data_IF_456238705464
#
_entry.id   IF_456238705464
#
_cell.length_a   1.000
_cell.length_b   1.000
_cell.length_c   1.000
_cell.angle_alpha   90.00
_cell.angle_beta   90.00
_cell.angle_gamma   90.00
#
_symmetry.space_group_name_H-M   'P 1'
#
loop_
_entity.id
_entity.type
_entity.pdbx_description
1 polymer ?
#
# COMPACT_ATOMS: atom_id res chain seq x y z
N UNK A 1 21.19 -40.44 4.34
CA UNK A 1 19.73 -39.72 4.27
C UNK A 1 19.85 -38.97 5.26
N UNK A 2 18.97 -37.80 5.20
CA UNK A 2 18.67 -36.14 6.24
C UNK A 2 19.89 -35.77 6.18
N UNK A 3 19.94 -34.73 5.23
CA UNK A 3 20.98 -33.25 5.20
C UNK A 3 20.05 -32.53 6.38
N UNK A 4 20.74 -31.94 7.30
CA UNK A 4 20.84 -31.50 7.91
C UNK A 4 20.58 -29.93 7.70
N UNK A 5 19.41 -29.44 7.17
CA UNK A 5 19.07 -27.56 7.34
C UNK A 5 19.68 -26.68 8.42
N UNK A 6 21.04 -26.73 7.58
CA UNK A 6 22.14 -25.54 8.52
C UNK A 6 21.37 -24.30 8.60
N UNK A 7 20.45 -24.37 9.70
CA UNK A 7 19.74 -22.88 9.63
C UNK A 7 20.58 -21.98 9.26
N UNK A 8 20.52 -20.61 8.83
CA UNK A 8 21.25 -19.59 8.06
C UNK A 8 21.77 -18.81 9.85
N UNK A 9 22.65 -19.62 10.21
CA UNK A 9 23.13 -18.33 11.38
C UNK A 9 24.06 -17.29 10.91
N UNK A 10 23.42 -16.89 10.01
CA UNK A 10 24.35 -15.48 9.89
C UNK A 10 23.86 -13.96 10.94
N UNK A 11 24.80 -13.59 11.28
CA UNK A 11 24.48 -12.29 11.97
C UNK A 11 23.12 -11.38 11.23
N UNK A 12 22.35 -11.42 12.07
CA UNK A 12 21.08 -11.00 10.84
C UNK A 12 21.16 -9.27 10.34
N UNK A 13 20.28 -9.11 9.72
CA UNK A 13 20.71 -7.55 9.12
C UNK A 13 20.48 -6.53 9.96
N UNK A 14 21.94 -5.65 9.71
CA UNK A 14 22.00 -4.64 10.72
C UNK A 14 21.25 -3.73 10.21
N UNK A 15 20.57 -3.05 11.29
CA UNK A 15 20.27 -1.67 11.49
C UNK A 15 21.05 -0.59 11.90
N UNK A 16 21.58 0.64 11.37
CA UNK A 16 21.96 1.85 11.61
C UNK A 16 21.63 2.71 13.04
N UNK A 17 20.11 2.51 13.38
CA UNK A 17 19.36 3.33 13.98
C UNK A 17 19.30 2.71 15.45
N UNK A 18 20.11 2.79 16.27
CA UNK A 18 20.52 2.40 17.78
C UNK A 18 19.49 2.83 18.73
N UNK A 19 18.74 4.24 18.52
CA UNK A 19 17.67 4.94 19.36
C UNK A 19 16.56 5.19 18.87
N UNK A 20 15.40 5.68 18.84
CA UNK A 20 14.72 6.39 18.53
C UNK A 20 14.10 6.32 17.31
N UNK A 21 12.96 6.94 16.97
CA UNK A 21 12.50 5.89 15.23
C UNK A 21 13.17 5.86 13.99
N UNK A 22 12.60 5.18 13.70
CA UNK A 22 13.38 4.62 12.52
C UNK A 22 12.86 5.42 11.12
N UNK A 23 13.38 5.78 9.99
CA UNK A 23 13.02 6.33 9.18
C UNK A 23 13.74 7.79 8.95
N UNK A 24 15.07 8.06 8.23
CA UNK A 24 15.30 9.27 8.16
C UNK A 24 14.84 10.42 7.14
N UNK A 25 13.69 9.94 6.26
CA UNK A 25 13.05 10.73 5.38
C UNK A 25 11.58 11.23 5.82
N UNK A 26 10.92 11.68 5.60
CA UNK A 26 9.54 11.76 5.74
C UNK A 26 8.10 10.63 5.26
N UNK A 27 8.76 10.31 3.75
CA UNK A 27 8.22 9.40 2.99
C UNK A 27 7.95 7.98 3.95
N UNK A 28 9.14 7.73 4.43
CA UNK A 28 9.44 6.55 5.07
C UNK A 28 8.78 5.93 6.48
N UNK A 29 9.52 7.65 6.92
CA UNK A 29 8.52 8.01 8.39
C UNK A 29 6.94 7.66 8.12
N UNK A 30 6.18 8.17 6.97
CA UNK A 30 4.94 8.21 6.95
C UNK A 30 4.38 6.73 6.75
N UNK A 31 5.01 5.75 5.69
CA UNK A 31 4.75 4.39 5.52
C UNK A 31 4.95 3.72 7.03
N UNK A 32 5.83 4.00 7.69
CA UNK A 32 5.92 3.54 9.02
C UNK A 32 5.05 3.65 10.28
N UNK A 33 4.62 4.69 10.12
CA UNK A 33 3.55 5.43 10.87
C UNK A 33 2.31 4.52 10.37
N UNK A 34 1.48 4.58 9.00
CA UNK A 34 1.08 3.53 8.80
C UNK A 34 0.52 2.50 9.15
N UNK A 35 1.67 1.74 8.80
CA UNK A 35 1.68 0.48 9.60
C UNK A 35 1.63 0.20 10.85
N UNK A 36 1.96 1.57 11.86
CA UNK A 36 2.23 0.97 13.45
C UNK A 36 0.55 1.48 13.50
N UNK A 37 -0.17 2.51 13.21
CA UNK A 37 -1.30 2.75 13.31
C UNK A 37 -1.91 1.99 13.81
N UNK A 38 -2.32 0.07 12.79
CA UNK A 38 -2.68 -1.15 13.00
C UNK A 38 -1.97 -1.87 13.75
N UNK A 39 -1.17 -1.14 14.65
CA UNK A 39 -0.35 -2.24 15.16
C UNK A 39 -0.64 -2.11 16.71
N UNK A 40 -0.81 -3.12 17.46
CA UNK A 40 -0.12 -2.65 19.28
C UNK A 40 0.85 -2.13 19.86
N UNK A 41 0.15 -1.05 20.78
CA UNK A 41 1.93 -0.59 21.33
C UNK A 41 2.89 -1.75 21.51
N UNK A 42 2.75 -2.79 22.40
CA UNK A 42 3.49 -3.64 22.72
C UNK A 42 4.21 -4.60 21.03
N UNK A 43 3.53 -4.92 19.98
CA UNK A 43 3.96 -5.24 18.88
C UNK A 43 4.94 -4.03 18.15
N UNK A 44 4.42 -2.63 18.53
CA UNK A 44 5.13 -1.82 18.14
C UNK A 44 6.65 -1.94 18.78
N UNK A 45 6.85 -1.85 20.09
CA UNK A 45 8.32 -1.66 20.86
C UNK A 45 9.11 -2.86 20.68
N UNK A 46 8.13 -4.30 20.82
CA UNK A 46 9.09 -5.11 20.28
C UNK A 46 9.67 -5.51 19.49
N UNK A 47 8.79 -5.08 17.93
CA UNK A 47 9.17 -5.08 16.65
C UNK A 47 10.72 -4.30 16.69
N UNK A 48 10.60 -2.84 16.84
CA UNK A 48 11.38 -2.15 16.68
C UNK A 48 13.01 -2.57 17.96
N UNK A 49 12.72 -4.13 18.88
CA UNK A 49 13.80 -4.08 19.85
C UNK A 49 14.35 -5.23 18.63
N UNK A 50 13.09 -6.36 18.01
CA UNK A 50 13.39 -7.36 17.66
C UNK A 50 14.89 -6.59 15.96
N UNK A 51 14.71 -5.36 15.70
CA UNK A 51 15.07 -5.37 14.54
C UNK A 51 16.72 -4.61 14.88
N UNK A 52 16.56 -3.80 15.74
CA UNK A 52 17.82 -3.57 16.43
C UNK A 52 18.74 -4.63 17.29
N UNK A 53 17.91 -5.49 17.37
CA UNK A 53 18.63 -6.92 17.90
C UNK A 53 19.30 -8.18 17.07
N UNK A 54 19.14 -7.52 15.26
CA UNK A 54 19.27 -7.98 14.50
C UNK A 54 18.81 -9.87 14.41
N UNK A 55 17.05 -9.94 14.84
CA UNK A 55 16.35 -10.73 14.53
C UNK A 55 16.41 -10.94 12.96
N UNK A 56 16.04 -10.26 12.31
CA UNK A 56 15.36 -10.50 10.81
C UNK A 56 16.79 -11.08 10.24
N UNK A 57 16.66 -12.04 9.63
CA UNK A 57 17.83 -12.19 9.08
C UNK A 57 18.04 -12.27 7.61
N UNK A 58 17.26 -12.20 7.08
CA UNK A 58 16.91 -11.56 5.61
C UNK A 58 15.95 -10.69 5.24
N UNK A 59 16.10 -9.78 4.46
CA UNK A 59 15.00 -9.26 3.94
C UNK A 59 15.81 -9.22 1.74
N UNK A 60 14.34 -9.68 1.04
CA UNK A 60 14.64 -10.13 -0.17
C UNK A 60 13.20 -8.94 -0.64
N UNK A 61 13.92 -7.75 -1.48
CA UNK A 61 13.30 -6.93 -2.31
C UNK A 61 12.84 -7.44 -3.52
N UNK A 62 11.39 -8.22 -4.19
CA UNK A 62 11.41 -8.50 -4.99
C UNK A 62 10.25 -7.33 -6.01
N UNK A 63 9.33 -8.04 -7.29
CA UNK A 63 8.77 -7.08 -8.08
C UNK A 63 7.42 -7.35 -7.12
N UNK A 64 7.02 -6.09 -6.82
CA UNK A 64 5.40 -5.69 -5.97
C UNK A 64 5.37 -6.57 -4.67
N UNK A 65 6.42 -7.21 -4.54
CA UNK A 65 6.67 -8.35 -2.92
C UNK A 65 7.84 -8.33 -2.32
N UNK A 66 7.69 -7.98 -0.69
CA UNK A 66 9.20 -8.00 -0.34
C UNK A 66 8.65 -9.39 0.72
N UNK A 67 10.03 -10.49 0.85
CA UNK A 67 9.94 -11.45 1.73
C UNK A 67 10.91 -11.16 2.77
N UNK A 68 10.48 -11.81 4.03
CA UNK A 68 11.77 -11.84 4.84
C UNK A 68 11.76 -12.73 6.13
N UNK A 69 12.69 -13.37 6.42
CA UNK A 69 12.84 -14.31 7.38
C UNK A 69 12.93 -13.73 8.83
N UNK A 70 12.41 -13.99 9.97
CA UNK A 70 12.36 -13.31 11.30
C UNK A 70 12.66 -14.45 12.13
N UNK A 71 13.99 -14.06 12.86
CA UNK A 71 14.03 -15.26 14.50
C UNK A 71 13.14 -15.03 15.64
N UNK A 72 12.42 -16.10 15.63
CA UNK A 72 11.41 -16.29 16.85
C UNK A 72 11.62 -17.35 18.12
N UNK A 73 10.34 -17.15 18.63
CA UNK A 73 10.44 -18.69 19.73
C UNK A 73 10.28 -19.89 19.42
N UNK A 74 10.41 -20.25 17.93
CA UNK A 74 10.38 -21.60 17.67
C UNK A 74 11.55 -21.54 16.46
N UNK A 75 11.71 -22.97 16.71
CA UNK A 75 13.04 -23.09 16.12
C UNK A 75 13.05 -22.83 14.46
N UNK A 76 11.87 -22.92 13.31
CA UNK A 76 12.41 -22.04 12.33
C UNK A 76 11.23 -20.68 12.09
N UNK A 77 13.08 -19.96 11.26
CA UNK A 77 12.12 -18.35 11.34
C UNK A 77 10.71 -18.44 10.90
N UNK A 78 10.25 -17.38 10.99
CA UNK A 78 8.28 -16.72 10.96
C UNK A 78 9.01 -16.04 9.29
N UNK A 79 8.00 -16.31 8.73
CA UNK A 79 8.27 -15.67 7.33
C UNK A 79 7.34 -14.87 7.35
N UNK A 80 7.84 -13.24 6.50
CA UNK A 80 6.88 -12.31 6.66
C UNK A 80 7.00 -12.07 5.20
N UNK A 81 5.79 -11.51 5.04
CA UNK A 81 5.68 -10.94 3.16
C UNK A 81 4.75 -9.81 3.14
N UNK A 82 5.54 -9.23 2.61
CA UNK A 82 4.75 -7.38 2.11
C UNK A 82 4.17 -7.88 0.79
N UNK A 83 3.05 -7.27 0.57
CA UNK A 83 2.46 -7.11 -0.70
C UNK A 83 2.21 -5.51 -1.25
N UNK A 84 2.82 -4.64 -2.20
CA UNK A 84 3.36 -3.55 -2.81
C UNK A 84 2.03 -4.04 -3.86
N UNK A 85 1.09 -2.87 -4.30
CA UNK A 85 0.10 -3.04 -5.48
C UNK A 85 0.75 -1.91 -6.60
N UNK A 86 0.40 -2.19 -7.62
CA UNK A 86 1.16 -1.04 -8.43
C UNK A 86 0.36 0.27 -8.37
N UNK A 87 1.58 1.31 -8.77
CA UNK A 87 1.08 2.30 -8.94
C UNK A 87 -0.95 2.68 -9.73
N UNK A 88 -1.39 3.49 -8.88
CA UNK A 88 -2.64 4.00 -9.67
C UNK A 88 -2.26 4.63 -11.04
N UNK A 89 -3.36 4.03 -11.79
CA UNK A 89 -3.13 4.65 -12.91
C UNK A 89 -2.86 6.28 -13.16
N UNK A 90 -3.73 6.79 -11.88
CA UNK A 90 -3.53 8.32 -12.14
C UNK A 90 -2.52 9.18 -11.69
N UNK A 91 -1.76 8.50 -11.02
CA UNK A 91 -0.53 8.97 -10.30
C UNK A 91 0.72 8.84 -10.86
N UNK A 92 0.71 7.69 -12.07
CA UNK A 92 1.69 7.48 -13.55
C UNK A 92 1.76 8.65 -14.23
N UNK A 93 1.41 9.63 -14.49
CA UNK A 93 1.97 10.82 -15.21
C UNK A 93 2.77 11.92 -13.57
N UNK A 94 2.42 12.02 -12.85
CA UNK A 94 3.33 12.13 -11.86
C UNK A 94 4.57 11.63 -11.39
N UNK A 95 4.60 10.71 -11.69
CA UNK A 95 5.79 9.58 -11.65
C UNK A 95 6.60 9.69 -12.94
N UNK A 96 5.64 9.78 -13.69
CA UNK A 96 6.51 9.81 -15.38
C UNK A 96 6.99 11.41 -14.98
N UNK A 97 6.24 12.51 -14.52
CA UNK A 97 6.92 13.84 -14.61
C UNK A 97 8.34 14.23 -13.83
N UNK A 98 8.02 13.88 -12.37
CA UNK A 98 9.37 13.90 -11.33
C UNK A 98 10.61 12.99 -11.93
N UNK A 99 10.26 12.02 -12.56
CA UNK A 99 11.06 10.32 -12.69
C UNK A 99 12.14 11.58 -14.57
N UNK A 100 11.01 12.66 -14.81
CA UNK A 100 11.75 13.35 -16.36
C UNK A 100 12.50 14.60 -15.73
N UNK A 101 12.08 15.19 -14.47
CA UNK A 101 12.72 16.34 -13.90
C UNK A 101 14.49 15.99 -13.46
N UNK A 102 14.44 14.68 -12.91
CA UNK A 102 15.40 14.40 -12.29
C UNK A 102 16.79 13.64 -13.34
N UNK A 103 15.64 13.06 -14.44
CA UNK A 103 16.40 12.30 -15.07
C UNK A 103 16.31 10.81 -15.04
N UNK A 104 16.15 9.65 -16.23
CA UNK A 104 16.02 8.81 -15.61
C UNK A 104 17.12 7.71 -15.07
N UNK A 105 18.38 8.17 -16.04
CA UNK A 105 19.46 7.44 -15.18
C UNK A 105 19.64 8.11 -13.62
N UNK A 106 19.60 9.08 -13.01
CA UNK A 106 19.86 9.69 -12.02
C UNK A 106 18.46 9.04 -10.95
N UNK A 107 17.34 8.72 -11.52
CA UNK A 107 16.40 8.15 -10.57
C UNK A 107 16.52 6.35 -10.37
N UNK A 108 17.11 6.12 -11.41
CA UNK A 108 17.46 4.75 -11.30
C UNK A 108 18.42 4.60 -9.95
N UNK A 109 19.69 5.39 -10.40
CA UNK A 109 20.86 5.63 -9.38
C UNK A 109 20.47 5.99 -7.98
N UNK A 110 19.15 6.10 -7.64
CA UNK A 110 19.12 6.88 -5.87
C UNK A 110 18.66 7.93 -6.11
N UNK A 111 18.60 9.04 -6.96
CA UNK A 111 17.96 10.40 -7.20
C UNK A 111 16.35 10.30 -6.77
N UNK A 112 16.07 10.14 -6.11
CA UNK A 112 14.35 10.43 -5.69
C UNK A 112 14.00 11.26 -4.79
N UNK A 113 13.47 12.63 -5.68
CA UNK A 113 12.91 13.58 -4.28
C UNK A 113 12.17 12.96 -3.08
N UNK A 114 11.44 13.49 -2.25
CA UNK A 114 10.10 13.18 -1.45
C UNK A 114 9.14 13.25 -1.54
N UNK A 115 8.57 13.92 -2.98
CA UNK A 115 7.65 14.46 -3.97
C UNK A 115 7.79 12.66 -4.71
N UNK A 116 8.28 12.42 -5.60
CA UNK A 116 7.96 10.79 -6.21
C UNK A 116 8.34 9.89 -4.89
N UNK A 117 8.91 9.79 -4.09
CA UNK A 117 8.82 8.80 -3.32
C UNK A 117 7.70 8.72 -2.15
N UNK A 118 6.80 9.77 -2.19
CA UNK A 118 5.74 9.74 -1.39
C UNK A 118 4.73 9.35 -2.01
N UNK A 119 4.82 9.19 -3.36
CA UNK A 119 3.61 8.62 -4.43
C UNK A 119 4.24 7.15 -4.68
N UNK A 120 5.67 6.91 -4.47
CA UNK A 120 6.01 5.76 -4.77
C UNK A 120 5.92 4.78 -3.96
N UNK A 121 5.68 5.27 -2.30
CA UNK A 121 5.29 4.51 -0.96
C UNK A 121 4.14 4.91 -0.60
N UNK A 122 3.16 3.78 -0.58
CA UNK A 122 1.97 3.93 -0.30
C UNK A 122 1.75 3.71 1.09
N UNK A 123 1.47 5.13 1.56
CA UNK A 123 1.44 5.30 3.07
C UNK A 123 -0.42 6.11 3.42
N UNK A 124 -1.16 4.82 2.92
CA UNK A 124 -3.11 5.02 3.15
C UNK A 124 -3.22 3.99 3.34
N UNK A 125 -3.98 3.62 4.38
CA UNK A 125 -4.89 3.32 4.96
C UNK A 125 -4.64 1.21 4.03
N UNK A 126 -4.02 0.48 4.89
CA UNK A 126 -3.82 -0.25 4.34
C UNK A 126 -3.73 -1.24 2.90
N UNK A 127 -2.92 -0.07 2.54
CA UNK A 127 -2.86 -0.62 0.56
C UNK A 127 -1.46 -0.88 0.84
N UNK A 128 -0.65 -0.73 1.64
CA UNK A 128 0.57 -2.02 1.84
C UNK A 128 -0.35 -3.61 2.49
N UNK A 129 -0.18 -4.38 1.95
CA UNK A 129 -0.58 -5.76 2.39
C UNK A 129 1.00 -6.24 3.06
N UNK A 130 0.56 -7.36 4.24
CA UNK A 130 1.43 -7.73 4.60
C UNK A 130 0.87 -9.34 5.23
N UNK A 131 1.65 -10.40 5.76
CA UNK A 131 1.25 -11.48 5.96
C UNK A 131 2.68 -11.99 6.90
N UNK A 132 2.17 -12.52 8.16
CA UNK A 132 3.49 -13.63 9.04
C UNK A 132 2.86 -14.93 9.31
N UNK A 133 3.98 -15.69 9.22
CA UNK A 133 3.61 -17.12 9.97
C UNK A 133 3.72 -17.43 11.48
N UNK A 134 3.54 -15.84 11.64
CA UNK A 134 3.24 -16.01 13.46
C UNK A 134 1.55 -16.26 13.99
N UNK A 135 1.26 -17.06 14.88
CA UNK A 135 -0.41 -17.17 15.41
C UNK A 135 -0.63 -15.55 15.65
N UNK A 136 -0.11 -14.89 15.96
CA UNK A 136 -0.37 -13.80 16.17
C UNK A 136 -1.25 -12.64 14.89
N UNK A 137 -2.61 -12.94 15.53
CA UNK A 137 -4.16 -12.14 14.24
C UNK A 137 -4.76 -11.50 15.07
N UNK A 138 -5.87 -10.36 14.68
CA UNK A 138 -5.11 -10.03 13.44
C UNK A 138 -4.18 -8.36 13.53
N UNK A 139 -3.66 -8.27 12.23
CA UNK A 139 -2.83 -6.66 12.69
C UNK A 139 -1.14 -6.90 12.19
N UNK A 140 -0.49 -6.04 12.29
CA UNK A 140 1.05 -5.79 12.19
C UNK A 140 1.53 -7.00 13.32
N UNK A 141 2.19 -7.90 13.48
CA UNK A 141 2.56 -8.61 14.44
C UNK A 141 3.85 -7.66 14.45
N UNK A 142 5.19 -8.40 15.54
CA UNK A 142 6.49 -8.17 16.05
C UNK A 142 6.99 -8.23 14.78
N UNK A 143 6.86 -9.48 14.23
CA UNK A 143 7.92 -9.24 13.23
C UNK A 143 7.31 -8.89 11.68
N UNK A 144 6.23 -8.39 11.67
CA UNK A 144 6.31 -6.91 10.70
C UNK A 144 6.70 -5.92 10.81
N UNK A 145 6.83 -5.30 12.49
CA UNK A 145 7.18 -4.09 12.26
C UNK A 145 8.89 -4.14 12.43
N UNK A 146 9.19 -5.26 12.97
CA UNK A 146 10.66 -5.79 12.71
C UNK A 146 11.48 -5.78 11.36
N UNK A 147 10.51 -6.54 9.81
CA UNK A 147 11.02 -6.06 8.96
C UNK A 147 10.77 -5.06 8.28
N UNK A 148 9.42 -4.23 8.96
CA UNK A 148 9.30 -2.63 8.50
C UNK A 148 10.43 -1.34 8.93
N UNK A 149 10.96 -1.77 9.91
CA UNK A 149 11.81 -1.02 10.68
C UNK A 149 13.25 -1.27 9.60
N UNK A 150 13.47 -2.65 9.55
CA UNK A 150 14.67 -3.12 8.55
C UNK A 150 14.56 -2.21 6.84
N UNK A 151 13.52 -2.35 6.08
CA UNK A 151 13.10 -1.77 4.80
C UNK A 151 13.14 -0.27 5.00
N UNK A 152 12.28 0.31 5.88
CA UNK A 152 12.54 1.63 6.17
C UNK A 152 14.06 1.89 5.98
N UNK A 153 14.67 1.76 6.81
CA UNK A 153 16.38 2.03 6.40
C UNK A 153 17.28 1.41 5.27
N UNK A 154 16.66 0.74 4.68
CA UNK A 154 17.37 0.15 3.53
C UNK A 154 17.22 1.19 2.26
N UNK A 155 15.30 1.90 2.26
CA UNK A 155 15.17 2.37 1.40
C UNK A 155 15.39 3.63 1.33
N UNK A 156 15.38 4.49 3.04
CA UNK A 156 16.63 5.63 3.11
C UNK A 156 17.96 5.11 2.45
N UNK A 157 18.37 4.38 2.22
CA UNK A 157 19.94 4.22 1.85
C UNK A 157 20.04 4.10 0.36
N UNK A 158 18.80 3.43 -0.12
CA UNK A 158 18.81 3.08 -1.46
C UNK A 158 17.07 3.20 -1.93
N UNK A 159 17.07 4.43 -2.52
CA UNK A 159 15.38 4.95 -2.75
C UNK A 159 14.68 4.27 -3.75
N UNK A 160 15.66 3.57 -5.02
CA UNK A 160 15.81 3.21 -6.17
C UNK A 160 14.84 1.67 -6.33
N UNK A 161 15.24 1.09 -4.97
CA UNK A 161 14.67 0.10 -4.60
C UNK A 161 12.82 -0.22 -4.00
N UNK A 162 12.43 1.46 -3.99
CA UNK A 162 10.60 1.73 -4.38
C UNK A 162 10.20 1.53 -5.28
N UNK A 163 10.89 1.67 -6.75
CA UNK A 163 10.32 1.32 -8.23
C UNK A 163 9.97 -0.33 -8.06
N UNK A 164 10.85 -1.04 -7.43
CA UNK A 164 11.53 -2.84 -7.83
C UNK A 164 9.81 -2.98 -7.00
N UNK A 165 9.64 -2.45 -5.76
CA UNK A 165 9.28 -2.69 -4.51
C UNK A 165 7.32 -2.60 -5.50
N UNK A 166 7.33 -1.93 -5.85
CA UNK A 166 5.83 -1.12 -6.68
C UNK A 166 5.81 -1.82 -8.29
N UNK A 167 6.51 -3.04 -8.33
CA UNK A 167 6.46 -3.28 -9.92
C UNK A 167 6.31 -1.82 -11.08
N UNK A 168 7.23 -0.93 -11.16
CA UNK A 168 6.97 0.01 -11.79
C UNK A 168 8.17 0.45 -12.28
N UNK A 169 8.98 -0.13 -13.05
CA UNK A 169 10.35 0.56 -14.01
C UNK A 169 10.18 1.86 -14.49
N UNK A 170 10.97 2.60 -14.02
CA UNK A 170 10.78 3.82 -14.37
C UNK A 170 11.45 3.84 -16.05
N UNK A 171 10.44 4.30 -17.05
CA UNK A 171 10.86 4.32 -18.58
C UNK A 171 11.75 6.11 -18.83
N UNK A 172 12.02 6.31 -19.61
CA UNK A 172 12.31 7.54 -20.20
C UNK A 172 10.76 7.66 -20.77
N UNK A 173 10.25 8.68 -20.99
CA UNK A 173 9.02 8.95 -21.36
C UNK A 173 9.31 9.19 -23.10
N UNK A 174 8.36 8.01 -23.93
CA UNK A 174 8.02 8.50 -25.17
C UNK A 174 5.85 8.57 -25.06
N UNK A 175 6.47 10.10 -25.51
CA UNK A 175 4.51 10.66 -25.11
C UNK A 175 3.90 9.62 -26.12
N UNK A 176 2.44 9.11 -25.70
CA UNK A 176 2.23 8.81 -26.88
C UNK A 176 1.62 7.07 -26.62
N UNK A 177 0.19 6.98 -26.64
CA UNK A 177 -0.96 5.84 -26.38
C UNK A 177 -0.27 4.53 -27.40
N UNK A 178 -0.13 3.76 -26.33
CA UNK A 178 -0.61 2.12 -26.91
C UNK A 178 -1.27 1.05 -25.82
N UNK A 179 -2.10 0.71 -25.50
CA UNK A 179 -3.06 -0.15 -26.19
C UNK A 179 -2.78 -1.34 -25.32
N UNK A 180 -3.91 -1.93 -24.93
CA UNK A 180 -4.14 -2.93 -24.60
C UNK A 180 -4.20 -4.32 -25.21
N UNK A 181 -3.07 -5.11 -25.01
CA UNK A 181 -2.24 -6.49 -25.50
C UNK A 181 -3.94 -7.30 -25.14
N UNK A 182 -4.39 -7.45 -25.65
CA UNK A 182 -5.34 -8.57 -25.49
C UNK A 182 -4.51 -10.37 -25.38
N UNK A 183 -4.74 -10.74 -24.85
CA UNK A 183 -4.18 -12.34 -24.58
C UNK A 183 -4.70 -13.43 -25.64
N UNK A 184 -4.71 -14.00 -26.70
CA UNK A 184 -5.91 -15.14 -27.40
C UNK A 184 -6.13 -16.29 -25.94
N UNK A 185 -7.46 -16.59 -26.12
CA UNK A 185 -7.68 -17.79 -25.21
C UNK A 185 -7.25 -18.83 -25.79
N UNK A 186 -7.06 -19.79 -24.63
CA UNK A 186 -7.21 -21.62 -25.70
C UNK A 186 -8.19 -22.17 -24.70
N UNK A 187 -9.16 -22.75 -24.91
CA UNK A 187 -10.21 -23.80 -24.46
C UNK A 187 -9.09 -25.11 -24.44
N UNK A 188 -9.80 -25.77 -23.24
CA UNK A 188 -8.95 -27.67 -22.91
C UNK A 188 -10.14 -27.88 -21.98
N UNK A 189 -10.69 -28.33 -22.06
CA UNK A 189 -11.64 -28.94 -21.13
C UNK A 189 -11.26 -30.21 -20.21
N UNK A 190 -11.76 -30.57 -19.01
CA UNK A 190 -11.90 -32.26 -18.81
C UNK A 190 -13.29 -31.86 -17.17
N UNK A 191 -14.17 -32.02 -17.84
CA UNK A 191 -15.47 -32.43 -16.96
C UNK A 191 -15.51 -32.68 -15.31
N UNK A 192 -15.24 -32.45 -14.45
CA UNK A 192 -15.09 -32.19 -13.01
C UNK A 192 -16.40 -31.34 -12.65
N UNK A 193 -18.01 -31.91 -12.51
CA UNK A 193 -18.70 -30.60 -11.65
C UNK A 193 -18.24 -30.46 -10.15
N UNK A 194 -17.35 -29.97 -9.70
CA UNK A 194 -18.34 -29.59 -8.01
C UNK A 194 -19.14 -28.74 -7.86
N UNK A 195 -20.02 -29.15 -6.18
CA UNK A 195 -21.12 -28.92 -6.41
C UNK A 195 -21.35 -27.44 -6.22
N UNK A 196 -20.42 -26.88 -5.97
CA UNK A 196 -19.86 -25.21 -5.64
C UNK A 196 -19.98 -24.21 -6.53
N UNK A 197 -19.94 -24.35 -7.59
CA UNK A 197 -19.68 -23.21 -8.94
C UNK A 197 -21.10 -22.71 -9.57
N UNK A 198 -22.10 -22.94 -9.54
CA UNK A 198 -23.44 -22.46 -9.61
C UNK A 198 -23.32 -20.73 -9.10
N UNK A 199 -22.43 -19.84 -9.76
CA UNK A 199 -22.62 -18.42 -9.33
C UNK A 199 -23.96 -18.52 -9.15
N UNK A 200 -24.84 -17.84 -8.02
CA UNK A 200 -25.82 -17.51 -8.50
C UNK A 200 -25.92 -15.94 -9.11
N UNK A 201 -26.44 -16.16 -10.43
CA UNK A 201 -26.78 -15.13 -11.21
C UNK A 201 -27.82 -13.86 -10.92
N UNK A 202 -26.98 -12.98 -10.26
CA UNK A 202 -27.57 -12.06 -9.30
C UNK A 202 -28.24 -10.90 -10.73
N UNK A 203 -29.25 -10.38 -10.28
CA UNK A 203 -29.54 -8.90 -11.21
C UNK A 203 -28.22 -8.30 -11.51
N UNK A 204 -28.03 -7.43 -12.60
CA UNK A 204 -26.83 -6.70 -12.60
C UNK A 204 -27.57 -5.33 -11.69
N UNK A 205 -26.54 -4.91 -10.34
CA UNK A 205 -26.65 -3.75 -9.86
C UNK A 205 -27.25 -2.73 -10.40
N UNK A 206 -28.66 -2.00 -9.80
CA UNK A 206 -29.07 -0.93 -10.32
C UNK A 206 -27.74 0.31 -10.90
N UNK A 207 -27.22 0.48 -12.06
CA UNK A 207 -26.54 1.60 -12.57
C UNK A 207 -26.84 3.02 -12.35
N UNK A 208 -26.50 3.79 -10.90
CA UNK A 208 -26.67 5.23 -10.65
C UNK A 208 -26.73 6.13 -11.79
N UNK A 209 -27.73 6.70 -11.81
CA UNK A 209 -27.55 7.21 -13.43
C UNK A 209 -27.25 9.25 -12.65
N UNK A 210 -25.42 8.83 -12.78
CA UNK A 210 -24.14 9.83 -12.42
C UNK A 210 -23.37 9.20 -11.76
N UNK A 211 -22.03 9.77 -12.21
CA UNK A 211 -21.16 9.23 -12.00
C UNK A 211 -21.09 9.80 -10.01
N UNK A 212 -20.47 9.63 -9.26
CA UNK A 212 -20.17 9.55 -7.84
C UNK A 212 -19.17 10.92 -7.70
N UNK A 213 -18.15 11.11 -8.85
CA UNK A 213 -17.07 12.08 -9.20
C UNK A 213 -17.97 13.66 -9.34
N UNK A 214 -19.08 13.50 -10.66
CA UNK A 214 -19.60 14.60 -10.59
C UNK A 214 -20.54 15.04 -9.05
N UNK A 215 -20.63 14.51 -8.18
CA UNK A 215 -20.72 15.04 -7.16
C UNK A 215 -20.01 15.76 -6.24
N UNK A 216 -18.97 15.44 -6.77
CA UNK A 216 -17.87 15.35 -5.74
C UNK A 216 -16.72 17.01 -6.41
N UNK A 217 -16.75 17.08 -7.76
CA UNK A 217 -16.31 18.27 -8.77
C UNK A 217 -17.08 19.46 -8.39
N UNK A 218 -18.45 19.84 -7.99
CA UNK A 218 -18.94 20.91 -8.21
C UNK A 218 -18.18 21.96 -7.03
N UNK A 219 -18.56 22.89 -7.51
CA UNK A 219 -18.24 24.37 -6.41
C UNK A 219 -18.43 23.83 -5.22
N UNK A 220 -19.09 23.55 -4.73
CA UNK A 220 -18.78 23.51 -3.01
C UNK A 220 -17.99 22.69 -2.71
N UNK A 221 -17.12 21.86 -2.91
CA UNK A 221 -15.81 20.76 -2.99
C UNK A 221 -14.58 22.35 -2.73
N UNK A 222 -14.46 23.37 -3.83
CA UNK A 222 -13.84 24.58 -3.81
C UNK A 222 -14.33 25.58 -2.35
N UNK A 223 -15.11 25.89 -2.60
CA UNK A 223 -16.09 26.45 -1.09
C UNK A 223 -16.02 26.12 0.11
N UNK A 224 -15.99 24.96 0.04
CA UNK A 224 -15.58 23.96 1.82
C UNK A 224 -13.78 23.93 1.62
N UNK A 225 -13.23 24.52 0.80
CA UNK A 225 -11.50 23.96 1.20
C UNK A 225 -11.47 25.69 1.18
N UNK A 226 -12.03 27.06 0.75
CA UNK A 226 -12.00 27.66 1.10
C UNK A 226 -12.08 28.66 2.22
N UNK A 227 -13.60 28.32 3.08
CA UNK A 227 -13.94 28.61 4.04
C UNK A 227 -13.47 27.87 4.97
N UNK A 228 -12.80 26.55 5.25
CA UNK A 228 -11.81 26.01 6.26
C UNK A 228 -10.58 26.58 6.62
N UNK A 229 -9.75 27.04 5.00
CA UNK A 229 -9.01 27.96 5.03
C UNK A 229 -8.24 29.16 5.39
N UNK A 230 -10.03 29.79 5.34
CA UNK A 230 -10.27 31.08 6.24
C UNK A 230 -10.72 31.14 7.43
N UNK A 231 -10.82 29.70 8.01
CA UNK A 231 -11.04 29.93 9.81
C UNK A 231 -12.28 30.57 9.89
N UNK A 232 -13.43 30.26 8.71
CA UNK A 232 -14.98 30.93 8.32
C UNK A 232 -15.65 29.45 8.89
N UNK A 233 -15.94 29.75 10.17
CA UNK A 233 -16.51 28.27 10.88
C UNK A 233 -18.28 28.70 10.46
N UNK A 234 -18.45 29.88 10.16
CA UNK A 234 -20.35 28.98 9.72
C UNK A 234 -20.12 29.28 8.45
N UNK A 235 -19.88 29.48 7.08
CA UNK A 235 -19.59 29.32 6.53
C UNK A 235 -19.64 27.49 6.10
N UNK A 236 -18.48 26.56 6.91
CA UNK A 236 -18.23 25.51 7.06
C UNK A 236 -19.23 24.53 7.38
N UNK A 237 -19.90 25.26 8.40
CA UNK A 237 -20.99 24.60 8.93
C UNK A 237 -22.59 24.79 8.08
N UNK A 238 -22.70 25.60 7.28
CA UNK A 238 -23.45 25.75 6.33
C UNK A 238 -23.42 24.99 4.87
N UNK A 239 -22.34 24.44 5.02
CA UNK A 239 -21.91 24.09 4.03
C UNK A 239 -22.04 22.58 4.12
N UNK A 240 -21.70 21.65 5.07
CA UNK A 240 -21.79 20.63 6.14
C UNK A 240 -23.99 20.49 6.02
N UNK A 241 -24.52 21.70 6.28
CA UNK A 241 -25.93 20.97 6.37
C UNK A 241 -26.06 20.60 4.89
N UNK A 242 -25.89 21.72 4.13
CA UNK A 242 -26.34 21.34 2.76
C UNK A 242 -26.15 20.23 2.10
N UNK A 243 -24.77 19.42 2.54
CA UNK A 243 -24.44 18.00 2.00
C UNK A 243 -25.30 16.81 3.08
N UNK A 244 -25.51 17.19 4.57
CA UNK A 244 -26.39 15.95 5.01
C UNK A 244 -27.90 16.16 4.58
N UNK A 245 -28.58 17.23 4.35
CA UNK A 245 -29.10 17.54 3.36
C UNK A 245 -29.44 16.57 1.92
N UNK A 246 -28.81 16.44 1.46
CA UNK A 246 -28.02 15.89 -0.07
C UNK A 246 -27.98 14.64 0.31
N UNK A 247 -27.80 14.13 0.93
CA UNK A 247 -27.31 12.71 1.75
C UNK A 247 -28.80 12.06 2.00
N UNK A 248 -29.64 12.45 2.87
CA UNK A 248 -30.95 12.78 3.10
C UNK A 248 -31.64 12.33 1.76
N UNK A 249 -31.85 13.18 0.85
CA UNK A 249 -32.76 13.50 -0.25
C UNK A 249 -32.26 11.78 -1.12
N UNK A 250 -31.02 11.46 -1.04
CA UNK A 250 -30.54 10.72 -2.05
C UNK A 250 -30.64 9.00 -0.84
N UNK A 251 -31.31 9.06 0.17
CA UNK A 251 -31.19 8.14 0.94
C UNK A 251 -33.16 7.79 1.09
N UNK A 252 -33.78 8.68 0.41
CA UNK A 252 -35.15 8.38 0.79
C UNK A 252 -35.87 8.23 -0.63
N UNK A 253 -35.63 7.55 -1.54
CA UNK A 253 -35.78 6.76 -2.80
C UNK A 253 -37.13 6.56 -2.72
N UNK A 254 -38.24 6.87 -3.70
CA UNK A 254 -39.63 5.90 -3.88
C UNK A 254 -39.36 4.15 -3.66
N UNK A 255 -39.84 3.70 -2.43
CA UNK A 255 -40.53 2.53 -2.21
C UNK A 255 -40.74 1.64 -3.37
N UNK A 256 -40.30 0.67 -3.85
CA UNK A 256 -41.56 -0.25 -5.04
C UNK A 256 -42.75 -0.75 -4.47
N UNK A 257 -43.85 0.17 -4.94
CA UNK A 257 -44.99 -0.47 -4.78
C UNK A 257 -45.15 -1.77 -4.88
N UNK A 258 -45.66 -2.43 -3.73
CA UNK A 258 -45.93 -4.17 -4.21
C UNK A 258 -47.17 -4.09 -5.08
N UNK A 259 -47.40 -5.24 -6.13
CA UNK A 259 -47.94 -6.40 -7.03
C UNK A 259 -48.70 -7.18 -6.00
#
# INVERSE_FOLDING_TARGET
>A
MSTLFRGQEGPGVPVATKTGDFGEHQWSRRWMADLEARATRSAITSGRSAARNRWVLDVQIGWQKVFAHVQGSQPSPFEVTFDFPPPDPADVPVIEGEVTKVGLAAALAGSIDDALATVLLPAVDGQTRHSCSCPDQPGPCLHTIAVACVLVERLDKSPQDLFRMRGYPPRAGSGGSRGRAARPGASGTSDVIPFWDADPQLPPPPVPSGAVSDLLDGASARAFASAVAQGNTLATLAILSDLEDLYHSLGNGPSPSPE
#
